data_IF_496516284734
#
_entry.id   IF_496516284734
#
_cell.length_a   1.000
_cell.length_b   1.000
_cell.length_c   1.000
_cell.angle_alpha   90.00
_cell.angle_beta   90.00
_cell.angle_gamma   90.00
#
_symmetry.space_group_name_H-M   'P 1'
#
loop_
_entity.id
_entity.type
_entity.pdbx_description
1 polymer ?
#
# COMPACT_ATOMS: atom_id res chain seq x y z
N UNK A 1 27.88 9.16 -21.13
CA UNK A 1 26.41 8.61 -21.88
C UNK A 1 25.81 7.72 -20.77
N UNK A 2 26.79 6.42 -20.60
CA UNK A 2 26.47 5.12 -20.22
C UNK A 2 25.73 5.65 -18.32
N UNK A 3 26.40 6.50 -17.45
CA UNK A 3 25.68 6.77 -16.43
C UNK A 3 23.98 7.48 -16.54
N UNK A 4 23.97 8.32 -17.68
CA UNK A 4 22.02 8.83 -17.63
C UNK A 4 21.45 7.37 -18.12
N UNK A 5 21.47 6.29 -18.89
CA UNK A 5 20.82 4.94 -19.24
C UNK A 5 21.06 4.23 -17.76
N UNK A 6 22.32 4.07 -17.10
CA UNK A 6 21.53 2.92 -16.02
C UNK A 6 21.00 3.51 -14.93
N UNK A 7 20.80 5.16 -14.78
CA UNK A 7 19.72 5.52 -13.92
C UNK A 7 18.53 5.46 -14.50
N UNK A 8 17.70 5.57 -15.48
CA UNK A 8 16.85 5.22 -16.28
C UNK A 8 16.13 4.42 -15.69
N UNK A 9 17.06 2.83 -16.04
CA UNK A 9 17.18 1.62 -15.94
C UNK A 9 16.49 1.18 -14.49
N UNK A 10 16.92 1.50 -13.91
CA UNK A 10 17.07 1.27 -12.33
C UNK A 10 15.67 2.12 -11.48
N UNK A 11 15.38 3.50 -12.02
CA UNK A 11 14.23 3.96 -11.57
C UNK A 11 12.76 3.42 -12.39
N UNK A 12 12.91 2.59 -13.86
CA UNK A 12 12.07 2.07 -14.21
C UNK A 12 11.93 0.75 -13.36
N UNK A 13 12.74 -0.11 -13.09
CA UNK A 13 12.66 -1.58 -12.68
C UNK A 13 12.07 -1.15 -11.21
N UNK A 14 12.12 -0.32 -10.36
CA UNK A 14 11.76 -0.12 -8.95
C UNK A 14 10.08 0.18 -9.46
N UNK A 15 9.96 1.11 -10.05
CA UNK A 15 8.59 1.61 -10.51
C UNK A 15 7.38 0.23 -10.94
N UNK A 16 8.16 -0.55 -11.69
CA UNK A 16 7.34 -1.97 -12.30
C UNK A 16 7.43 -2.72 -11.50
N UNK A 17 8.42 -2.61 -10.27
CA UNK A 17 7.97 -3.58 -9.51
C UNK A 17 7.29 -3.49 -8.32
N UNK A 18 7.17 -1.74 -7.84
CA UNK A 18 6.32 -1.55 -7.14
C UNK A 18 4.73 -1.62 -7.37
N UNK A 19 4.57 -1.41 -9.09
CA UNK A 19 3.00 -2.07 -9.16
C UNK A 19 2.87 -3.33 -9.43
N UNK A 20 4.05 -4.29 -9.67
CA UNK A 20 3.75 -5.47 -9.82
C UNK A 20 2.73 -6.10 -8.13
N UNK A 21 3.84 -5.61 -7.26
CA UNK A 21 3.72 -5.95 -5.82
C UNK A 21 2.04 -5.24 -5.28
N UNK A 22 1.75 -4.81 -5.65
CA UNK A 22 0.29 -3.83 -5.40
C UNK A 22 -0.48 -4.49 -6.13
N UNK A 23 -0.54 -4.73 -7.40
CA UNK A 23 -1.72 -6.09 -8.58
C UNK A 23 -1.55 -6.95 -7.90
N UNK A 24 -0.31 -7.82 -7.32
CA UNK A 24 -0.33 -8.93 -7.18
C UNK A 24 -1.31 -9.33 -5.49
N UNK A 25 -0.84 -8.10 -4.45
CA UNK A 25 -1.56 -8.61 -3.30
C UNK A 25 -3.18 -7.67 -3.75
N UNK A 26 -3.09 -7.07 -4.10
CA UNK A 26 -4.73 -6.39 -4.68
C UNK A 26 -5.20 -7.60 -5.33
N UNK A 27 -5.24 -8.45 -6.68
CA UNK A 27 -5.71 -9.26 -6.30
C UNK A 27 -5.85 -10.87 -5.89
N UNK A 28 -4.59 -11.07 -5.12
CA UNK A 28 -4.40 -11.74 -4.14
C UNK A 28 -5.45 -11.35 -3.14
N UNK A 29 -6.01 -10.44 -2.78
CA UNK A 29 -7.13 -9.94 -1.88
C UNK A 29 -8.54 -10.42 -2.62
N UNK A 30 -9.03 -9.70 -3.51
CA UNK A 30 -9.70 -10.14 -4.36
C UNK A 30 -10.17 -11.80 -4.65
N UNK A 31 -9.03 -12.34 -4.89
CA UNK A 31 -9.45 -13.79 -5.21
C UNK A 31 -9.92 -14.38 -3.74
N UNK A 32 -9.18 -13.85 -3.04
CA UNK A 32 -9.80 -14.12 -1.21
C UNK A 32 -11.06 -14.00 -1.05
N UNK A 33 -11.37 -12.39 -1.31
CA UNK A 33 -12.62 -12.51 -1.66
C UNK A 33 -13.79 -12.98 -1.84
N UNK A 34 -13.62 -13.44 -3.52
CA UNK A 34 -14.24 -14.06 -4.23
C UNK A 34 -14.61 -15.62 -4.14
N UNK A 35 -13.62 -16.24 -3.59
CA UNK A 35 -13.81 -17.97 -2.93
C UNK A 35 -13.24 -18.41 -1.92
N UNK A 36 -13.36 -16.91 -0.59
CA UNK A 36 -13.40 -17.69 0.64
C UNK A 36 -14.54 -17.27 1.28
N UNK A 37 -15.56 -16.74 0.82
CA UNK A 37 -16.95 -16.14 1.89
C UNK A 37 -16.42 -15.28 3.13
N UNK A 38 -15.29 -14.84 3.26
CA UNK A 38 -15.64 -14.21 4.27
C UNK A 38 -15.89 -12.90 4.17
N UNK A 39 -16.80 -12.48 5.89
CA UNK A 39 -17.41 -11.46 6.11
C UNK A 39 -16.37 -10.18 5.97
N UNK A 40 -15.92 -9.40 5.28
CA UNK A 40 -14.87 -8.74 5.40
C UNK A 40 -15.50 -7.41 6.25
N UNK A 41 -14.24 -7.41 7.46
CA UNK A 41 -14.62 -6.07 8.35
C UNK A 41 -14.30 -4.59 7.86
N UNK A 42 -14.90 -3.64 8.51
CA UNK A 42 -15.19 -1.89 7.68
C UNK A 42 -13.53 -1.94 7.70
N UNK A 43 -12.83 -2.12 8.63
CA UNK A 43 -10.92 -2.13 8.41
C UNK A 43 -10.55 -2.85 7.09
N UNK A 44 -10.85 -3.94 7.50
CA UNK A 44 -10.34 -4.87 6.18
C UNK A 44 -10.31 -4.17 4.53
N UNK A 45 -12.04 -3.24 4.42
CA UNK A 45 -12.44 -2.85 3.12
C UNK A 45 -11.51 -1.61 3.13
N UNK A 46 -11.28 -0.71 4.00
CA UNK A 46 -10.38 0.44 4.08
C UNK A 46 -9.00 0.16 3.48
N UNK A 47 -8.42 -1.10 4.37
CA UNK A 47 -6.94 -1.40 3.42
C UNK A 47 -7.57 -1.83 1.87
N UNK A 48 -8.31 -2.31 1.24
CA UNK A 48 -8.33 -2.87 0.66
C UNK A 48 -8.24 -1.85 -0.36
N UNK A 49 -9.33 -0.44 -0.32
CA UNK A 49 -9.41 0.52 -0.64
C UNK A 49 -8.22 1.52 -0.74
N UNK A 50 -7.57 1.34 0.06
CA UNK A 50 -6.10 2.09 -0.15
C UNK A 50 -5.10 1.52 -0.48
N UNK A 51 -5.12 -0.04 -0.81
CA UNK A 51 -4.09 -0.85 -1.74
C UNK A 51 -4.85 -0.40 -3.07
N UNK A 52 -6.16 -0.54 -3.59
CA UNK A 52 -6.58 0.27 -4.85
C UNK A 52 -5.92 1.11 -5.25
N UNK A 53 -5.87 2.23 -4.26
CA UNK A 53 -6.24 3.63 -4.76
C UNK A 53 -3.90 3.37 -4.75
N UNK A 54 -3.37 2.77 -3.90
CA UNK A 54 -1.82 2.43 -4.51
C UNK A 54 -1.53 1.65 -5.84
N UNK A 55 -2.39 0.82 -6.16
CA UNK A 55 -2.52 0.09 -7.16
C UNK A 55 -2.30 0.91 -8.49
N UNK A 56 -3.42 1.60 -8.38
CA UNK A 56 -3.93 3.14 -9.34
C UNK A 56 -2.70 3.90 -9.57
N UNK A 57 -2.48 4.47 -9.03
CA UNK A 57 -1.57 5.43 -8.47
C UNK A 57 -0.10 4.68 -8.81
N UNK A 58 0.35 3.74 -8.65
CA UNK A 58 1.42 3.36 -8.60
C UNK A 58 1.70 3.26 -10.46
N UNK A 59 0.42 2.46 -11.20
CA UNK A 59 0.53 2.56 -12.53
C UNK A 59 0.26 3.89 -12.87
N UNK A 60 -0.16 4.92 -12.50
CA UNK A 60 -0.13 6.33 -13.05
C UNK A 60 1.18 6.50 -12.73
N UNK A 61 2.00 6.63 -12.16
CA UNK A 61 3.06 6.81 -11.62
C UNK A 61 4.50 6.09 -13.02
N UNK A 62 3.91 5.36 -12.91
CA UNK A 62 4.93 4.09 -14.36
C UNK A 62 4.57 4.92 -15.47
N UNK A 63 3.48 5.15 -15.57
CA UNK A 63 2.84 5.78 -16.92
C UNK A 63 3.82 7.30 -16.74
N UNK A 64 4.05 8.02 -16.16
CA UNK A 64 4.52 9.23 -16.16
C UNK A 64 5.95 8.69 -15.81
N UNK A 65 6.76 8.00 -16.17
CA UNK A 65 8.26 7.76 -16.26
C UNK A 65 8.96 8.78 -17.33
N UNK A 66 7.96 9.05 -17.89
CA UNK A 66 8.55 9.82 -19.53
C UNK A 66 8.56 11.34 -19.15
N UNK A 67 7.80 11.64 -17.91
CA UNK A 67 7.67 13.22 -17.57
C UNK A 67 8.96 13.99 -16.90
N UNK A 68 8.98 15.27 -16.30
CA UNK A 68 10.35 15.76 -15.79
C UNK A 68 10.03 14.93 -14.61
N UNK A 69 11.43 14.85 -13.98
CA UNK A 69 11.48 14.22 -12.44
C UNK A 69 11.09 14.67 -11.51
N UNK A 70 10.80 16.15 -11.24
CA UNK A 70 9.96 16.94 -10.52
C UNK A 70 8.55 16.12 -10.10
N UNK A 71 7.90 15.65 -11.23
CA UNK A 71 6.42 15.59 -11.14
C UNK A 71 6.30 14.19 -10.65
N UNK A 72 7.29 13.63 -10.97
CA UNK A 72 7.71 12.01 -10.37
C UNK A 72 8.09 11.75 -8.92
N UNK A 73 8.73 13.19 -8.68
CA UNK A 73 9.20 12.92 -7.48
C UNK A 73 7.89 13.16 -6.61
N UNK A 74 7.09 14.38 -6.73
CA UNK A 74 5.74 14.68 -6.15
C UNK A 74 4.79 13.71 -6.23
N UNK A 75 4.50 12.55 -7.42
CA UNK A 75 3.93 11.25 -7.25
C UNK A 75 4.12 10.56 -6.25
N UNK A 76 5.56 10.38 -6.28
CA UNK A 76 6.09 9.09 -5.26
C UNK A 76 5.99 9.49 -3.83
N UNK A 77 6.09 10.90 -3.79
CA UNK A 77 5.60 11.48 -1.68
C UNK A 77 4.34 11.49 -1.71
N UNK A 78 3.48 11.44 -2.39
CA UNK A 78 1.80 10.74 -2.89
C UNK A 78 1.72 9.34 -2.37
N UNK A 79 2.21 8.76 -3.48
CA UNK A 79 2.22 6.96 -3.09
C UNK A 79 3.14 6.60 -1.53
N UNK A 80 3.67 7.29 -1.40
CA UNK A 80 4.43 7.22 0.14
C UNK A 80 3.51 7.71 1.45
N UNK A 81 3.13 8.75 1.40
CA UNK A 81 1.69 9.29 2.31
C UNK A 81 0.64 8.19 2.68
N UNK A 82 0.15 7.54 1.06
CA UNK A 82 -1.27 7.00 0.81
C UNK A 82 -0.86 5.49 2.02
N UNK A 83 0.41 5.54 1.49
CA UNK A 83 1.01 4.03 2.12
C UNK A 83 1.42 3.76 3.48
N UNK A 84 1.97 4.78 3.64
CA UNK A 84 1.89 4.98 5.35
C UNK A 84 0.20 5.25 6.15
N UNK A 85 -0.72 5.81 5.41
CA UNK A 85 -2.15 5.92 6.18
C UNK A 85 -2.14 4.18 6.04
N UNK A 86 -2.57 3.67 4.80
CA UNK A 86 -2.42 2.57 5.27
C UNK A 86 -1.87 1.24 6.15
N UNK A 87 -0.38 1.95 6.66
CA UNK A 87 0.39 1.10 7.47
C UNK A 87 -0.42 1.39 8.62
N UNK A 88 -0.62 2.64 9.06
CA UNK A 88 -1.50 3.06 10.37
C UNK A 88 -2.74 2.55 10.62
N UNK A 89 -3.72 2.35 9.57
CA UNK A 89 -5.31 1.37 9.73
C UNK A 89 -4.73 0.18 9.72
N UNK A 90 -3.68 -0.51 8.82
CA UNK A 90 -3.04 -1.82 9.27
C UNK A 90 -2.88 -2.37 10.65
N UNK A 91 -1.62 -1.52 11.20
CA UNK A 91 -1.35 -1.36 12.68
C UNK A 91 -2.72 -1.39 13.51
N UNK A 92 -3.73 -0.24 13.62
CA UNK A 92 -4.70 -0.29 14.39
C UNK A 92 -5.66 -1.54 14.39
N UNK A 93 -5.40 -1.87 12.89
CA UNK A 93 -6.48 -3.47 12.83
C UNK A 93 -5.65 -4.45 13.44
N UNK A 94 -4.17 -4.44 13.43
CA UNK A 94 -3.53 -5.64 14.40
C UNK A 94 -3.99 -5.16 15.58
N UNK A 95 -3.85 -4.30 16.38
CA UNK A 95 -3.93 -3.33 17.88
C UNK A 95 -5.08 -4.39 18.25
N UNK A 96 -6.35 -3.95 17.54
CA UNK A 96 -7.44 -4.31 18.02
C UNK A 96 -7.94 -6.43 17.67
N UNK A 97 -6.95 -6.61 16.90
CA UNK A 97 -7.32 -7.76 17.20
C UNK A 97 -6.57 -8.77 18.10
N UNK A 98 -5.09 -8.47 18.34
CA UNK A 98 -4.05 -8.44 19.40
C UNK A 98 -4.20 -8.32 21.07
N UNK A 99 -4.39 -6.96 21.32
CA UNK A 99 -4.24 -6.05 22.50
C UNK A 99 -5.82 -6.20 23.37
N UNK A 100 -6.66 -5.29 22.44
CA UNK A 100 -7.75 -4.94 23.34
C UNK A 100 -9.16 -5.58 21.95
N UNK A 101 -9.16 -7.21 22.55
CA UNK A 101 -10.47 -7.51 21.92
C UNK A 101 -11.58 -7.27 22.87
N UNK A 102 -11.88 -6.92 24.00
CA UNK A 102 -12.94 -6.05 24.52
C UNK A 102 -13.57 -4.79 24.28
N UNK A 103 -12.63 -3.86 23.45
CA UNK A 103 -12.61 -2.55 22.64
C UNK A 103 -13.53 -2.65 21.55
N UNK A 104 -13.45 -4.05 20.88
CA UNK A 104 -13.82 -4.02 19.15
C UNK A 104 -15.56 -4.18 19.13
N UNK A 105 -16.00 -2.66 19.51
CA UNK A 105 -17.06 -1.85 18.58
C UNK A 105 -16.96 -2.14 17.00
N UNK A 106 -17.03 -2.77 16.34
CA UNK A 106 -16.99 -3.20 15.20
C UNK A 106 -18.42 -3.29 14.25
N UNK A 107 -18.21 -1.91 14.20
CA UNK A 107 -19.69 -1.62 13.54
C UNK A 107 -19.56 -1.95 11.95
N UNK A 108 -20.46 -2.55 11.12
CA UNK A 108 -20.54 -3.53 10.03
C UNK A 108 -20.76 -2.71 9.38
N UNK A 109 -20.56 -2.84 7.79
CA UNK A 109 -20.46 -1.75 6.99
C UNK A 109 -21.95 -1.80 6.52
N UNK A 110 -22.40 -2.74 6.36
CA UNK A 110 -24.21 -2.83 6.47
C UNK A 110 -24.68 -1.76 7.83
N UNK A 111 -24.65 -1.96 8.56
CA UNK A 111 -25.42 -0.58 9.83
C UNK A 111 -24.81 0.64 9.12
N UNK A 112 -23.78 1.02 8.86
CA UNK A 112 -23.83 2.14 8.53
C UNK A 112 -24.22 2.86 7.10
N UNK A 113 -24.31 1.69 6.22
CA UNK A 113 -25.62 1.71 5.20
C UNK A 113 -26.71 1.88 5.06
N UNK A 114 -27.41 0.92 6.17
CA UNK A 114 -28.56 0.54 6.21
C UNK A 114 -29.47 0.96 7.27
N UNK A 115 -28.97 1.28 8.63
CA UNK A 115 -29.51 2.79 9.26
C UNK A 115 -30.34 2.26 10.94
N UNK A 116 -30.19 0.64 10.36
CA UNK A 116 -31.52 -0.60 11.00
C UNK A 116 -30.81 -1.42 11.37
N UNK A 117 -29.79 -2.15 11.34
CA UNK A 117 -29.09 -3.81 11.65
C UNK A 117 -28.94 -3.99 13.04
N UNK A 118 -29.10 -4.58 13.94
CA UNK A 118 -29.29 -5.49 15.59
C UNK A 118 -27.97 -5.54 15.87
N UNK A 119 -27.18 -4.75 17.03
CA UNK A 119 -25.61 -4.45 17.06
C UNK A 119 -25.27 -5.20 17.48
N UNK A 120 -25.89 -6.35 18.18
CA UNK A 120 -25.48 -7.94 18.97
C UNK A 120 -24.93 -8.79 17.42
N UNK A 121 -25.76 -8.39 16.84
CA UNK A 121 -25.01 -9.60 15.86
C UNK A 121 -23.80 -9.19 14.77
N UNK A 122 -23.67 -8.02 15.16
CA UNK A 122 -22.21 -7.18 14.54
C UNK A 122 -21.05 -7.11 15.40
N UNK A 123 -21.02 -7.19 16.22
CA UNK A 123 -19.16 -7.08 16.67
C UNK A 123 -18.85 -8.66 16.63
N UNK A 124 -19.72 -9.60 16.27
CA UNK A 124 -18.92 -10.74 16.26
C UNK A 124 -18.68 -10.83 15.04
N UNK A 125 -18.51 -10.25 14.03
CA UNK A 125 -17.82 -10.42 12.90
C UNK A 125 -16.40 -10.22 12.63
N UNK A 126 -16.29 -9.35 13.11
CA UNK A 126 -14.15 -8.62 13.27
C UNK A 126 -13.82 -9.45 14.37
N UNK A 127 -14.11 -10.60 15.02
CA UNK A 127 -13.07 -11.42 15.91
C UNK A 127 -13.37 -12.71 15.40
N UNK A 128 -13.87 -13.34 14.40
CA UNK A 128 -13.98 -14.58 13.45
C UNK A 128 -12.89 -14.38 12.38
N UNK A 129 -12.70 -13.16 11.85
CA UNK A 129 -11.35 -13.42 10.91
C UNK A 129 -10.12 -13.59 11.08
N UNK A 130 -9.77 -14.91 12.15
CA UNK A 130 -8.20 -15.32 11.98
C UNK A 130 -8.20 -16.54 10.43
N UNK A 131 -8.68 -15.60 9.33
CA UNK A 131 -7.78 -16.29 8.13
C UNK A 131 -6.27 -15.84 7.90
N UNK A 132 -5.66 -17.36 8.42
CA UNK A 132 -4.32 -17.37 8.20
C UNK A 132 -3.98 -17.94 6.48
N UNK A 133 -2.71 -17.34 6.27
CA UNK A 133 -2.53 -16.98 5.04
C UNK A 133 -0.60 -17.52 5.23
N UNK A 134 -0.20 -19.18 4.74
CA UNK A 134 0.71 -19.84 5.22
C UNK A 134 0.98 -20.02 6.41
N UNK A 135 -0.09 -19.83 7.60
CA UNK A 135 0.30 -19.73 8.81
C UNK A 135 0.62 -18.76 9.69
N UNK A 136 0.41 -17.50 8.91
CA UNK A 136 0.58 -15.73 9.57
C UNK A 136 -1.16 -15.36 9.40
N UNK A 137 -1.32 -14.54 9.99
CA UNK A 137 -2.70 -14.08 10.48
C UNK A 137 -2.72 -12.82 9.09
N UNK A 138 -3.64 -13.29 8.08
CA UNK A 138 -4.23 -11.84 7.18
C UNK A 138 -3.51 -10.04 7.38
N UNK A 139 -4.08 -10.16 8.75
CA UNK A 139 -3.78 -8.72 9.58
C UNK A 139 -2.11 -8.50 9.56
N UNK A 140 -1.58 -9.31 9.96
CA UNK A 140 0.03 -9.17 9.75
C UNK A 140 0.60 -9.14 8.47
N UNK A 141 -0.22 -9.76 7.33
CA UNK A 141 0.66 -9.90 5.84
C UNK A 141 0.21 -8.56 5.54
N UNK A 142 -1.16 -7.50 6.13
CA UNK A 142 -1.31 -6.10 5.43
C UNK A 142 -0.39 -5.58 5.81
N UNK A 143 -0.08 -5.37 7.17
CA UNK A 143 0.82 -4.90 8.17
C UNK A 143 2.41 -4.60 7.04
N UNK A 144 3.11 -6.00 6.81
CA UNK A 144 4.17 -6.40 6.22
C UNK A 144 3.71 -5.89 4.67
N UNK A 145 2.73 -5.74 4.16
CA UNK A 145 2.54 -5.36 2.87
C UNK A 145 2.65 -3.83 2.23
N UNK A 146 2.32 -3.21 3.42
CA UNK A 146 2.39 -1.77 3.61
C UNK A 146 3.68 -1.36 3.69
N UNK A 147 4.33 -1.41 4.68
CA UNK A 147 5.88 -2.07 5.24
C UNK A 147 6.63 -1.42 3.88
N UNK A 148 6.40 -2.98 3.35
CA UNK A 148 7.18 -3.11 2.12
C UNK A 148 6.88 -2.32 1.04
N UNK A 149 5.90 -1.70 0.70
CA UNK A 149 5.15 -0.14 -0.09
C UNK A 149 6.27 0.54 0.00
N UNK A 150 6.01 1.25 1.64
CA UNK A 150 6.82 2.08 2.18
C UNK A 150 8.41 1.86 1.84
N UNK A 151 9.30 0.78 1.78
CA UNK A 151 10.57 0.48 1.82
C UNK A 151 10.70 1.21 0.21
N UNK A 152 9.73 0.34 -0.83
CA UNK A 152 9.97 1.05 -2.07
C UNK A 152 9.86 2.12 -2.44
N UNK A 153 9.00 2.76 -2.18
CA UNK A 153 8.90 4.39 -2.12
C UNK A 153 10.19 5.15 -1.94
N UNK A 154 10.82 4.94 -0.48
CA UNK A 154 11.69 5.40 0.41
C UNK A 154 13.50 4.93 -0.93
N UNK A 155 12.89 3.53 -1.11
CA UNK A 155 14.51 3.30 -2.68
C UNK A 155 14.55 4.23 -3.55
N UNK A 156 12.93 4.09 -3.85
CA UNK A 156 12.92 4.73 -5.26
C UNK A 156 13.65 6.24 -4.47
N UNK A 157 13.09 7.31 -3.73
CA UNK A 157 13.33 8.75 -3.72
C UNK A 157 14.93 8.94 -3.20
N UNK A 158 15.37 7.65 -2.32
CA UNK A 158 17.13 8.03 -2.36
C UNK A 158 17.57 7.74 -3.87
N UNK A 159 17.25 6.84 -4.84
CA UNK A 159 17.73 6.77 -6.00
C UNK A 159 17.47 7.55 -6.95
N UNK A 160 16.42 8.60 -6.64
CA UNK A 160 16.19 9.72 -7.37
C UNK A 160 17.29 11.40 -6.88
N UNK A 161 17.29 11.10 -5.41
CA UNK A 161 18.02 12.21 -5.09
C UNK A 161 19.81 11.85 -5.29
N UNK A 162 20.22 10.85 -5.78
CA UNK A 162 21.16 10.12 -5.66
C UNK A 162 22.01 10.72 -7.36
N UNK A 163 21.20 10.16 -8.12
CA UNK A 163 20.93 10.41 -9.70
C UNK A 163 21.03 11.85 -10.10
N UNK A 164 20.47 12.98 -9.40
CA UNK A 164 20.10 14.25 -9.17
C UNK A 164 21.71 15.15 -9.05
N UNK A 165 22.02 14.19 -8.00
CA UNK A 165 23.04 15.19 -7.13
C UNK A 165 24.20 15.03 -8.06
N UNK A 166 24.09 13.38 -8.55
CA UNK A 166 25.34 13.30 -9.35
C UNK A 166 25.74 13.62 -10.88
N UNK A 167 24.47 14.55 -11.17
CA UNK A 167 24.30 15.47 -12.75
C UNK A 167 24.60 16.78 -12.14
N UNK A 168 24.32 17.56 -11.19
CA UNK A 168 24.95 18.62 -10.85
C UNK A 168 26.33 18.53 -10.67
N UNK A 169 27.13 17.82 -10.18
CA UNK A 169 28.88 17.80 -10.10
C UNK A 169 29.34 18.10 -11.77
N UNK A 170 28.79 17.24 -12.52
CA UNK A 170 29.22 17.14 -13.59
C UNK A 170 29.43 18.58 -14.57
N UNK A 171 28.44 19.36 -14.29
CA UNK A 171 28.20 20.74 -14.94
C UNK A 171 29.46 21.88 -14.33
N UNK A 172 29.72 21.84 -13.45
CA UNK A 172 30.97 23.12 -12.65
C UNK A 172 31.99 22.70 -13.09
N UNK A 173 32.80 21.13 -13.72
CA UNK A 173 33.97 21.08 -14.50
C UNK A 173 34.05 22.07 -15.64
N UNK A 174 33.17 22.46 -16.38
CA UNK A 174 33.34 23.03 -17.72
C UNK A 174 32.98 24.22 -17.58
N UNK A 175 33.10 25.10 -16.78
CA UNK A 175 32.88 26.25 -16.71
C UNK A 175 34.70 26.81 -16.18
#
# INVERSE_FOLDING_TARGET
MLQKSISKTVLKSLSISHFLFCATIFFTLLYLKIYVSHDFCILCLAQQMIMLVLFVLSGVCLALIKFSPKVLRAFNVVLLLVATVGLGVAIYHADLQYFSPQQQVCVPLNAVWYGGGDQQNIANVCQNTRANFLGINLVIWSVASFLFAIILNVAYLITDVFICRASSSSTSKKA
#
